data_IF_264370596543
#
_entry.id   IF_264370596543
#
_cell.length_a   1.000
_cell.length_b   1.000
_cell.length_c   1.000
_cell.angle_alpha   90.00
_cell.angle_beta   90.00
_cell.angle_gamma   90.00
#
_symmetry.space_group_name_H-M   'P 1'
#
loop_
_entity.id
_entity.type
_entity.pdbx_description
1 polymer ?
#
# COMPACT_ATOMS: atom_id res chain seq x y z
N UNK A 1 17.74 -7.10 -4.13
CA UNK A 1 17.03 -6.57 -4.84
C UNK A 1 15.80 -7.01 -5.32
N UNK A 2 16.04 -7.88 -6.48
CA UNK A 2 14.98 -8.77 -7.13
C UNK A 2 13.95 -9.50 -6.45
N UNK A 3 14.40 -10.12 -5.71
CA UNK A 3 13.39 -10.87 -4.58
C UNK A 3 12.61 -10.39 -3.94
N UNK A 4 12.94 -8.70 -3.57
CA UNK A 4 12.29 -7.76 -2.71
C UNK A 4 10.67 -7.24 -4.21
N UNK A 5 11.14 -7.26 -5.19
CA UNK A 5 10.02 -6.30 -6.13
C UNK A 5 9.45 -7.83 -6.08
N UNK A 6 9.59 -8.84 -6.04
CA UNK A 6 8.93 -10.53 -6.79
C UNK A 6 8.31 -10.67 -5.71
N UNK A 7 8.59 -9.99 -3.87
CA UNK A 7 7.58 -10.38 -3.11
C UNK A 7 6.26 -9.54 -3.02
N UNK A 8 6.96 -8.00 -3.26
CA UNK A 8 5.79 -6.96 -3.16
C UNK A 8 4.47 -7.15 -4.19
N UNK A 9 5.26 -7.92 -5.69
CA UNK A 9 4.35 -8.08 -6.86
C UNK A 9 3.36 -8.96 -6.39
N UNK A 10 4.01 -10.08 -5.92
CA UNK A 10 2.89 -11.27 -5.82
C UNK A 10 2.18 -11.45 -4.91
N UNK A 11 3.00 -10.43 -3.56
CA UNK A 11 2.02 -10.08 -2.66
C UNK A 11 0.47 -9.24 -3.10
N UNK A 12 0.48 -8.16 -4.06
CA UNK A 12 -0.50 -7.21 -4.10
C UNK A 12 -1.38 -8.11 -4.86
N UNK A 13 -0.63 -9.12 -5.91
CA UNK A 13 -1.70 -9.85 -6.95
C UNK A 13 -2.51 -11.00 -5.90
N UNK A 14 -2.41 -11.62 -5.00
CA UNK A 14 -2.89 -12.30 -4.14
C UNK A 14 -3.78 -11.75 -3.10
N UNK A 15 -3.32 -10.06 -3.00
CA UNK A 15 -4.67 -9.32 -2.33
C UNK A 15 -6.01 -8.91 -3.50
N UNK A 16 -5.12 -8.74 -4.92
CA UNK A 16 -6.50 -8.26 -5.99
C UNK A 16 -7.04 -9.27 -6.27
N UNK A 17 -6.75 -10.49 -6.42
CA UNK A 17 -7.44 -12.06 -6.60
C UNK A 17 -8.69 -12.39 -5.32
N UNK A 18 -8.06 -12.12 -3.90
CA UNK A 18 -8.79 -12.15 -3.01
C UNK A 18 -10.23 -11.29 -2.78
N UNK A 19 -9.97 -10.27 -3.23
CA UNK A 19 -10.78 -9.15 -3.03
C UNK A 19 -11.56 -9.10 -4.09
N UNK A 20 -11.33 -9.24 -5.48
CA UNK A 20 -11.73 -8.89 -6.67
C UNK A 20 -13.57 -9.38 -6.57
N UNK A 21 -13.92 -10.25 -6.36
CA UNK A 21 -15.05 -10.80 -6.84
C UNK A 21 -16.34 -9.89 -5.54
N UNK A 22 -15.95 -9.10 -4.43
CA UNK A 22 -16.22 -8.32 -3.24
C UNK A 22 -17.44 -7.14 -3.75
N UNK A 23 -18.28 -7.37 -3.24
CA UNK A 23 -19.07 -5.91 -3.31
C UNK A 23 -18.12 -4.81 -2.81
N UNK A 24 -19.09 -3.48 -3.38
CA UNK A 24 -18.40 -2.43 -2.79
C UNK A 24 -18.90 -2.42 -1.42
N UNK A 25 -19.77 -3.07 -1.58
CA UNK A 25 -20.81 -2.84 0.46
C UNK A 25 -19.98 -3.74 1.48
N UNK A 26 -19.80 -5.18 0.68
CA UNK A 26 -18.87 -6.09 1.93
C UNK A 26 -17.34 -5.29 2.04
N UNK A 27 -16.38 -4.59 0.49
CA UNK A 27 -15.05 -3.57 0.77
C UNK A 27 -15.43 -2.74 1.71
N UNK A 28 -16.31 -2.33 2.18
CA UNK A 28 -16.14 -0.72 3.03
C UNK A 28 -16.79 -1.61 4.14
N UNK A 29 -17.25 -2.43 4.69
CA UNK A 29 -17.54 -3.18 5.76
C UNK A 29 -16.60 -3.30 6.79
N UNK A 30 -16.92 -2.34 7.75
CA UNK A 30 -16.52 -2.64 9.22
C UNK A 30 -16.92 -3.46 10.26
N UNK A 31 -16.03 -4.63 10.54
CA UNK A 31 -16.57 -5.61 11.24
C UNK A 31 -16.51 -5.28 12.62
N UNK A 32 -17.29 -5.72 13.68
CA UNK A 32 -16.53 -5.57 14.88
C UNK A 32 -15.84 -6.10 15.19
N UNK A 33 -15.54 -4.90 16.27
CA UNK A 33 -13.81 -5.07 17.17
C UNK A 33 -12.71 -4.70 15.89
N UNK A 34 -13.33 -3.91 14.96
CA UNK A 34 -11.91 -3.57 13.48
C UNK A 34 -12.27 -1.83 13.80
N UNK A 35 -11.32 -1.15 13.20
CA UNK A 35 -11.03 0.37 12.98
C UNK A 35 -11.47 0.76 11.82
N UNK A 36 -10.93 -0.25 11.02
CA UNK A 36 -10.81 -0.16 9.08
C UNK A 36 -11.68 -1.49 8.38
N UNK A 37 -11.49 -0.93 6.94
CA UNK A 37 -12.58 -2.06 6.11
C UNK A 37 -10.96 -2.76 5.28
N UNK A 38 -11.39 -3.19 4.54
CA UNK A 38 -10.88 -4.18 3.34
C UNK A 38 -10.45 -2.94 2.30
N UNK A 39 -11.19 -1.96 1.61
CA UNK A 39 -11.04 -0.64 0.66
C UNK A 39 -9.80 -0.03 1.21
N UNK A 40 -10.00 0.66 2.40
CA UNK A 40 -8.91 0.85 3.50
C UNK A 40 -7.81 0.71 3.47
N UNK A 41 -7.59 -0.87 3.48
CA UNK A 41 -6.15 -1.44 3.62
C UNK A 41 -5.82 -1.66 2.64
N UNK A 42 -6.54 -1.84 1.07
CA UNK A 42 -5.78 -1.78 0.11
C UNK A 42 -5.25 -0.11 -0.43
N UNK A 43 -6.04 0.77 -0.09
CA UNK A 43 -5.68 2.06 -0.87
C UNK A 43 -4.37 2.62 0.06
N UNK A 44 -4.42 1.92 1.39
CA UNK A 44 -3.64 2.39 2.22
C UNK A 44 -2.22 1.39 1.97
N UNK A 45 -2.05 0.42 1.09
CA UNK A 45 -0.79 -0.31 0.73
C UNK A 45 -0.48 0.27 -0.70
N UNK A 46 -1.48 1.20 -1.00
CA UNK A 46 -0.62 1.98 -2.39
C UNK A 46 0.10 3.19 -1.87
N UNK A 47 -0.76 4.24 -0.88
CA UNK A 47 -0.22 4.88 -0.34
C UNK A 47 1.15 4.95 0.26
N UNK A 48 1.46 3.44 1.40
CA UNK A 48 2.27 3.99 2.10
C UNK A 48 3.73 3.58 0.97
N UNK A 49 3.67 2.89 0.51
CA UNK A 49 4.75 2.53 -0.63
C UNK A 49 4.96 3.57 -1.39
N UNK A 50 4.03 4.29 -1.49
CA UNK A 50 4.38 6.08 -2.39
C UNK A 50 5.13 6.90 -1.52
N UNK A 51 4.89 6.90 -0.02
CA UNK A 51 5.73 7.76 1.14
C UNK A 51 6.59 7.19 1.55
N UNK A 52 6.92 5.90 1.54
CA UNK A 52 8.15 5.13 1.88
C UNK A 52 9.13 5.31 1.16
N UNK A 53 8.70 5.06 -0.52
CA UNK A 53 9.97 4.79 -1.09
C UNK A 53 10.19 6.40 -1.95
N UNK A 54 9.14 6.93 -2.52
CA UNK A 54 9.25 8.11 -3.21
C UNK A 54 9.34 9.54 -2.06
N UNK A 55 8.77 9.56 -1.17
CA UNK A 55 8.42 10.96 -0.72
C UNK A 55 9.65 10.89 -0.05
N UNK A 56 10.38 10.26 0.46
CA UNK A 56 11.45 9.46 1.40
C UNK A 56 12.90 9.94 0.67
N UNK A 57 12.60 9.27 -0.49
CA UNK A 57 13.78 10.24 -1.46
C UNK A 57 13.53 11.33 -2.37
N UNK A 58 12.89 12.19 -1.57
CA UNK A 58 12.69 13.43 -2.38
C UNK A 58 11.85 13.58 -3.83
N UNK A 59 11.14 12.52 -4.17
CA UNK A 59 10.42 12.96 -5.23
C UNK A 59 8.96 12.61 -5.01
N UNK A 60 8.36 13.24 -6.29
CA UNK A 60 6.99 13.54 -6.45
C UNK A 60 6.40 11.80 -5.95
N UNK A 61 5.32 11.62 -5.47
CA UNK A 61 5.01 10.37 -5.48
C UNK A 61 3.98 10.43 -6.66
N UNK A 62 3.41 8.96 -8.00
CA UNK A 62 2.76 8.52 -8.86
C UNK A 62 1.28 8.43 -8.15
N UNK A 63 0.80 8.17 -6.92
CA UNK A 63 -0.41 8.86 -6.31
C UNK A 63 -0.90 9.78 -6.15
N UNK A 64 -1.91 10.46 -6.66
CA UNK A 64 -3.17 11.40 -6.04
C UNK A 64 -2.22 12.08 -4.66
N UNK A 65 -2.18 13.60 -4.18
CA UNK A 65 -2.31 13.96 -3.22
C UNK A 65 -3.51 13.36 -2.24
N UNK A 66 -4.38 13.65 -2.77
CA UNK A 66 -5.92 13.15 -2.41
C UNK A 66 -5.77 12.04 -1.67
N UNK A 67 -5.73 10.87 -2.37
CA UNK A 67 -5.43 9.30 -2.57
C UNK A 67 -4.34 9.18 -0.76
N UNK A 68 -3.68 10.11 -1.29
CA UNK A 68 -2.32 9.81 0.14
C UNK A 68 -3.06 10.35 1.21
N UNK A 69 -3.64 11.71 1.28
CA UNK A 69 -3.90 12.43 2.65
C UNK A 69 -5.01 11.54 3.28
N UNK A 70 -5.91 10.84 2.30
CA UNK A 70 -6.81 10.08 3.09
C UNK A 70 -6.84 8.96 3.36
N UNK A 71 -5.71 8.30 2.99
CA UNK A 71 -5.32 7.13 3.15
C UNK A 71 -4.02 6.31 4.15
N UNK A 72 -3.42 7.87 4.56
CA UNK A 72 -2.06 7.47 4.87
C UNK A 72 -2.64 7.35 6.40
N UNK A 73 -0.82 6.57 6.71
CA UNK A 73 -1.21 6.20 8.22
C UNK A 73 -1.94 7.26 9.33
N UNK A 74 -2.71 6.90 10.06
CA UNK A 74 -3.07 7.58 11.56
C UNK A 74 -4.72 8.42 10.87
N UNK A 75 -5.24 7.65 9.70
CA UNK A 75 -6.45 8.10 9.08
C UNK A 75 -7.59 7.16 9.71
N UNK A 76 -8.91 6.92 8.91
CA UNK A 76 -9.98 5.84 9.20
C UNK A 76 -10.77 6.34 8.08
N UNK A 77 -11.56 5.21 8.06
CA UNK A 77 -12.45 5.08 6.56
C UNK A 77 -13.63 5.52 6.94
N UNK A 78 -13.25 7.10 6.79
CA UNK A 78 -14.68 8.31 6.64
C UNK A 78 -14.95 8.43 5.04
N UNK A 79 -14.13 7.94 4.27
CA UNK A 79 -14.78 7.73 2.82
C UNK A 79 -15.38 7.03 2.14
N UNK A 80 -16.22 6.33 1.35
CA UNK A 80 -16.57 5.13 1.14
C UNK A 80 -16.04 5.41 -1.14
N UNK A 81 -15.44 4.90 -1.18
CA UNK A 81 -15.37 4.29 -2.93
C UNK A 81 -16.47 4.65 -3.84
N UNK A 82 -16.66 4.88 -5.16
CA UNK A 82 -17.74 4.04 -5.29
C UNK A 82 -16.88 3.04 -6.37
N UNK A 83 -17.71 2.56 -7.37
CA UNK A 83 -16.85 1.42 -8.03
C UNK A 83 -15.58 1.31 -9.02
N UNK A 84 -16.11 2.50 -9.96
CA UNK A 84 -14.91 3.27 -10.35
C UNK A 84 -13.37 3.75 -9.92
N UNK A 85 -13.77 4.54 -9.30
CA UNK A 85 -12.93 4.80 -7.86
C UNK A 85 -12.12 3.62 -7.41
N UNK A 86 -12.57 2.56 -7.06
CA UNK A 86 -11.83 1.59 -6.45
C UNK A 86 -11.42 0.37 -7.30
N UNK A 87 -11.92 0.60 -8.70
CA UNK A 87 -11.13 0.14 -9.83
C UNK A 87 -9.87 0.72 -10.27
N UNK A 88 -9.70 2.08 -9.87
CA UNK A 88 -8.10 2.77 -10.20
C UNK A 88 -7.32 2.53 -9.19
N UNK A 89 -7.87 2.42 -8.23
CA UNK A 89 -6.97 2.17 -6.21
C UNK A 89 -6.44 0.77 -6.65
N UNK A 90 -7.19 -0.15 -7.55
CA UNK A 90 -6.89 -1.66 -7.95
C UNK A 90 -5.82 -1.52 -8.87
N UNK A 91 -5.29 -0.75 -10.43
CA UNK A 91 -4.64 -0.44 -11.11
C UNK A 91 -3.33 -0.08 -10.27
N UNK A 92 -3.65 0.88 -9.50
CA UNK A 92 -1.99 1.69 -8.95
C UNK A 92 -1.80 0.08 -7.99
N UNK A 93 -2.31 -0.59 -7.57
CA UNK A 93 -2.00 -1.35 -6.29
C UNK A 93 -1.46 -2.85 -6.94
N UNK A 94 -2.10 -3.03 -8.12
CA UNK A 94 -0.54 -3.85 -9.52
C UNK A 94 0.23 -3.09 -9.84
N UNK A 95 -0.04 -1.87 -10.71
CA UNK A 95 1.00 -1.28 -11.54
C UNK A 95 2.23 -0.61 -10.99
N UNK A 96 1.68 0.25 -9.30
CA UNK A 96 2.96 0.61 -8.84
C UNK A 96 4.41 -0.12 -8.24
N UNK A 97 3.98 -1.25 -7.97
CA UNK A 97 5.17 -2.20 -8.06
C UNK A 97 6.62 -2.28 -9.24
N UNK A 98 5.85 -2.25 -10.41
CA UNK A 98 6.23 -2.00 -11.24
C UNK A 98 7.01 -1.16 -11.83
N UNK A 99 6.12 0.24 -11.59
CA UNK A 99 7.23 1.42 -12.16
C UNK A 99 7.69 1.44 -10.62
N UNK A 100 8.13 0.74 -9.07
CA UNK A 100 9.11 1.52 -8.47
C UNK A 100 10.24 0.29 -8.53
N UNK A 101 10.05 -0.74 -9.46
CA UNK A 101 11.23 -1.83 -10.03
C UNK A 101 11.92 -1.02 -11.20
N UNK A 102 11.26 -0.42 -11.89
CA UNK A 102 11.85 0.30 -12.85
C UNK A 102 12.36 1.49 -12.62
N UNK A 103 11.84 2.35 -11.64
CA UNK A 103 12.65 3.67 -11.10
C UNK A 103 13.53 2.88 -10.56
N UNK A 104 13.89 2.23 -9.80
CA UNK A 104 15.26 1.47 -8.99
C UNK A 104 16.20 1.42 -9.91
N UNK A 105 15.94 0.31 -11.09
CA UNK A 105 17.14 -0.09 -11.99
C UNK A 105 17.63 1.14 -12.93
N UNK A 106 16.45 2.33 -13.31
CA UNK A 106 17.15 3.74 -13.61
C UNK A 106 17.91 4.62 -12.65
N UNK A 107 17.78 3.96 -11.75
CA UNK A 107 18.38 4.59 -10.49
C UNK A 107 18.15 6.26 -9.99
N UNK A 108 16.96 6.50 -9.84
CA UNK A 108 16.32 7.72 -9.73
C UNK A 108 16.28 8.12 -8.13
N UNK A 109 16.47 7.27 -7.06
CA UNK A 109 16.44 7.38 -5.89
C UNK A 109 18.15 7.56 -5.24
N UNK A 110 18.20 8.65 -5.69
CA UNK A 110 19.66 9.37 -5.24
C UNK A 110 19.45 9.82 -3.94
N UNK A 111 18.90 10.29 -3.26
CA UNK A 111 18.87 10.89 -2.12
C UNK A 111 18.05 10.13 -1.58
N UNK A 112 17.87 9.88 0.13
CA UNK A 112 16.92 9.26 0.66
C UNK A 112 16.95 9.82 2.32
N UNK A 113 15.91 10.86 2.76
CA UNK A 113 15.20 11.03 3.93
C UNK A 113 15.64 10.14 5.16
N UNK A 114 16.74 9.80 5.81
CA UNK A 114 16.00 8.90 7.44
C UNK A 114 14.89 9.09 8.45
N UNK A 115 13.85 7.86 8.28
CA UNK A 115 12.90 7.81 8.72
C UNK A 115 12.84 6.82 9.59
N UNK A 116 12.42 6.75 11.39
CA UNK A 116 11.88 6.11 11.96
C UNK A 116 10.44 5.17 12.05
N UNK A 117 10.49 4.33 11.92
CA UNK A 117 8.89 3.65 11.73
C UNK A 117 8.80 3.47 13.19
N UNK A 118 7.38 3.12 13.07
CA UNK A 118 6.32 3.19 14.20
C UNK A 118 6.85 1.63 15.00
N UNK A 119 7.51 0.73 14.19
CA UNK A 119 7.97 -0.36 14.83
C UNK A 119 9.61 -0.60 14.86
N UNK A 120 9.83 0.55 15.35
CA UNK A 120 11.53 1.23 15.72
C UNK A 120 12.54 0.42 14.60
N UNK A 121 11.95 0.44 13.45
CA UNK A 121 13.22 0.22 12.51
C UNK A 121 13.78 1.63 11.82
N UNK A 122 15.20 1.86 11.76
CA UNK A 122 15.10 3.13 10.98
C UNK A 122 15.55 2.49 9.43
N UNK A 123 15.15 3.52 8.82
CA UNK A 123 14.84 3.87 7.26
C UNK A 123 16.21 4.48 6.63
N UNK A 124 17.15 3.91 6.48
CA UNK A 124 18.40 5.33 6.06
C UNK A 124 18.66 4.68 4.53
N UNK A 125 17.64 4.05 4.15
CA UNK A 125 18.09 4.31 2.13
C UNK A 125 16.77 3.69 1.51
N UNK A 126 17.04 3.81 0.60
CA UNK A 126 15.91 3.14 -0.79
C UNK A 126 15.79 1.38 -0.40
N UNK A 127 17.12 0.90 -0.54
CA UNK A 127 16.68 -0.95 0.12
C UNK A 127 16.30 -1.21 0.66
N UNK A 128 16.45 0.08 1.84
CA UNK A 128 15.83 -0.05 3.69
C UNK A 128 14.32 -0.18 3.75
N UNK A 129 13.86 0.94 2.53
CA UNK A 129 12.51 1.37 2.84
C UNK A 129 11.35 0.29 1.98
N UNK A 130 12.23 -0.10 0.69
CA UNK A 130 11.60 -1.20 0.08
C UNK A 130 11.47 -2.92 0.88
N UNK A 131 12.14 -2.95 2.15
CA UNK A 131 12.77 -4.02 2.47
C UNK A 131 11.31 -3.77 3.80
N UNK A 132 11.81 -3.07 4.24
CA UNK A 132 10.15 -2.32 5.18
C UNK A 132 9.01 -2.61 4.56
N UNK A 133 8.95 -1.79 3.42
CA UNK A 133 8.01 -1.94 2.62
C UNK A 133 7.27 -3.29 2.64
N UNK A 134 7.59 -4.36 2.05
CA UNK A 134 7.42 -5.77 2.22
C UNK A 134 6.46 -6.63 3.75
N UNK A 135 7.40 -6.07 4.63
CA UNK A 135 6.45 -6.29 6.47
C UNK A 135 5.69 -5.75 6.30
N UNK A 136 5.42 -4.04 6.23
CA UNK A 136 3.86 -3.93 5.86
C UNK A 136 2.65 -4.40 5.19
N UNK A 137 3.32 -5.21 3.84
CA UNK A 137 2.53 -5.23 3.18
C UNK A 137 2.04 -6.45 3.61
N UNK A 138 2.94 -7.45 4.52
CA UNK A 138 2.21 -8.34 5.31
C UNK A 138 1.49 -8.24 6.46
N UNK A 139 1.35 -7.05 7.28
CA UNK A 139 0.85 -6.95 8.18
C UNK A 139 -0.77 -6.83 7.65
N UNK A 140 -0.72 -5.77 6.72
CA UNK A 140 -2.09 -5.66 5.81
C UNK A 140 -2.71 -6.55 5.30
N UNK A 141 -1.86 -7.30 4.72
CA UNK A 141 -1.78 -8.76 3.87
C UNK A 141 -3.09 -9.93 4.98
N UNK A 142 -2.03 -9.89 5.84
CA UNK A 142 -2.78 -10.43 7.49
C UNK A 142 -4.27 -9.82 7.57
N UNK A 143 -4.56 -8.60 7.91
CA UNK A 143 -5.33 -7.78 8.02
C UNK A 143 -6.64 -7.88 7.23
N UNK A 144 -6.43 -8.03 5.89
CA UNK A 144 -7.39 -7.97 5.03
C UNK A 144 -7.65 -9.32 4.78
N UNK A 145 -6.91 -10.67 5.19
CA UNK A 145 -7.61 -12.15 5.10
C UNK A 145 -8.09 -12.18 6.48
N UNK A 146 -8.34 -12.18 7.54
CA UNK A 146 -8.99 -11.78 8.75
C UNK A 146 -10.04 -10.93 8.36
N UNK A 147 -10.55 -9.95 7.72
CA UNK A 147 -11.48 -9.30 7.33
C UNK A 147 -12.40 -9.69 6.47
N UNK A 148 -12.22 -10.28 5.60
CA UNK A 148 -12.36 -11.48 4.32
C UNK A 148 -13.23 -12.36 4.98
N UNK A 149 -12.88 -12.65 6.39
CA UNK A 149 -14.28 -13.93 7.06
C UNK A 149 -15.18 -13.22 7.56
N UNK A 150 -15.22 -12.03 7.77
CA UNK A 150 -16.54 -11.23 8.88
C UNK A 150 -17.68 -10.58 7.52
N UNK A 151 -17.12 -10.29 5.94
CA UNK A 151 -18.10 -9.74 5.54
C UNK A 151 -18.60 -10.23 3.97
#
# INVERSE_FOLDING_TARGET
MNTQFEILKKSRELVLKKIDHLSIEQLHKIPEGFKNNIAWNVAHLVVTQQLLNYKLSGLNCLASDELIETYKKGTLPTETFSEEDFEEVKELLVGLPDALQEDYEAGIFTEFNEYETSLGFTLDSIESAISFNNLHEGIHLGTIMALLKLV
#
